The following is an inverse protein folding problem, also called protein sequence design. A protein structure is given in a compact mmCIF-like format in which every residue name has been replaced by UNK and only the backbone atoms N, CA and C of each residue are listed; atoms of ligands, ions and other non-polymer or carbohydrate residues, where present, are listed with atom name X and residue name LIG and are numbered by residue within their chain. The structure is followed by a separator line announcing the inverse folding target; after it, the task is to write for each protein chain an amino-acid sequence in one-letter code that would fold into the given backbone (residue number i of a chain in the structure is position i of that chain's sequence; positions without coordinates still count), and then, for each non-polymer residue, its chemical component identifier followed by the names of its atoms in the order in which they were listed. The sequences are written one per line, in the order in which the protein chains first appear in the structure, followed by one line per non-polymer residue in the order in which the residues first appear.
data_IF_837793791873
#
_entry.id   IF_837793791873
#
_cell.length_a   1.000
_cell.length_b   1.000
_cell.length_c   1.000
_cell.angle_alpha   90.00
_cell.angle_beta   90.00
_cell.angle_gamma   90.00
#
_symmetry.space_group_name_H-M   'P 1'
#
loop_
_entity.id
_entity.type
_entity.pdbx_description
1 polymer ?
#
# COMPACT_ATOMS: atom_id res chain seq x y z
N UNK A 1 33.69 -10.15 1.95
CA UNK A 1 32.36 -10.85 2.71
C UNK A 1 31.93 -10.73 4.19
N UNK A 2 32.88 -11.31 5.12
CA UNK A 2 32.37 -11.16 6.52
C UNK A 2 32.92 -9.75 6.62
N UNK A 3 32.85 -8.51 6.59
CA UNK A 3 32.54 -7.28 6.62
C UNK A 3 31.03 -6.80 6.44
N UNK A 4 30.73 -7.28 5.20
CA UNK A 4 29.24 -7.22 4.82
C UNK A 4 28.35 -7.87 5.98
N UNK A 5 28.42 -9.33 5.95
CA UNK A 5 27.39 -9.89 6.85
C UNK A 5 27.67 -9.13 8.15
N UNK A 6 28.66 -8.52 8.65
CA UNK A 6 28.75 -8.19 9.75
C UNK A 6 28.08 -6.88 9.87
N UNK A 7 27.76 -5.99 9.08
CA UNK A 7 27.30 -4.71 9.30
C UNK A 7 25.61 -4.64 9.08
N UNK A 8 25.57 -6.18 8.30
CA UNK A 8 23.63 -6.45 7.80
C UNK A 8 23.14 -6.81 9.21
N UNK A 9 24.31 -7.75 9.94
CA UNK A 9 23.57 -8.05 11.40
C UNK A 9 23.47 -7.23 12.19
N UNK A 10 24.45 -6.30 12.53
CA UNK A 10 24.21 -5.09 13.42
C UNK A 10 23.05 -3.87 12.65
N UNK A 11 22.84 -3.43 11.75
CA UNK A 11 21.43 -2.89 11.01
C UNK A 11 20.37 -3.97 11.73
N UNK A 12 20.20 -5.21 11.60
CA UNK A 12 18.86 -5.57 11.91
C UNK A 12 19.12 -6.27 13.44
N UNK A 13 20.13 -5.97 14.15
CA UNK A 13 19.67 -5.99 15.82
C UNK A 13 19.25 -4.03 15.96
N UNK A 14 19.89 -3.29 15.68
CA UNK A 14 19.43 -2.27 15.70
C UNK A 14 18.16 -2.08 15.36
N UNK A 15 17.43 -2.35 14.15
CA UNK A 15 16.45 -2.55 13.50
C UNK A 15 15.12 -3.46 14.94
N UNK A 16 15.96 -4.45 15.13
CA UNK A 16 14.93 -5.04 16.18
C UNK A 16 14.72 -4.30 17.47
N UNK A 17 15.74 -3.32 17.86
CA UNK A 17 15.47 -2.73 19.48
C UNK A 17 14.38 -1.64 18.92
N UNK A 18 14.25 -1.19 18.00
CA UNK A 18 12.82 -0.45 17.59
C UNK A 18 11.73 -1.19 17.59
N UNK A 19 12.07 -2.45 17.09
CA UNK A 19 10.61 -3.01 16.98
C UNK A 19 10.32 -3.65 18.52
N UNK A 20 10.99 -4.00 19.21
CA UNK A 20 11.30 -4.09 20.87
C UNK A 20 10.49 -3.19 21.87
N UNK A 21 10.52 -1.74 21.44
CA UNK A 21 10.10 -1.16 21.93
C UNK A 21 8.64 -0.58 21.30
N UNK A 22 8.03 -1.20 20.93
CA UNK A 22 6.10 -1.45 20.31
C UNK A 22 5.64 -2.45 20.76
N UNK A 23 6.72 -3.71 20.80
CA UNK A 23 5.78 -4.95 21.89
C UNK A 23 5.82 -4.74 23.24
N UNK A 24 6.46 -4.03 23.81
CA UNK A 24 6.49 -3.30 25.18
C UNK A 24 6.91 -4.48 26.36
N UNK A 25 6.47 -5.51 26.97
CA UNK A 25 7.01 -5.97 28.00
C UNK A 25 8.56 -6.78 27.38
N UNK A 26 9.25 -6.98 28.54
CA UNK A 26 10.91 -7.67 27.98
C UNK A 26 10.76 -9.58 27.71
N UNK A 27 9.51 -9.82 28.09
CA UNK A 27 9.16 -11.36 27.70
C UNK A 27 8.67 -11.35 26.17
N UNK A 28 8.66 -10.37 25.68
CA UNK A 28 8.05 -10.44 24.47
C UNK A 28 9.24 -10.16 23.37
N UNK A 29 10.58 -9.59 23.78
CA UNK A 29 11.42 -9.16 22.85
C UNK A 29 11.99 -10.79 22.35
N UNK A 30 12.50 -11.75 22.76
CA UNK A 30 13.16 -13.08 22.56
C UNK A 30 11.88 -13.09 21.31
N UNK A 31 10.70 -13.43 21.92
CA UNK A 31 9.50 -14.25 20.72
C UNK A 31 9.80 -13.58 19.54
N UNK A 32 9.91 -11.70 19.88
CA UNK A 32 9.93 -11.08 18.44
C UNK A 32 10.70 -11.52 17.64
N UNK A 33 12.16 -11.69 18.16
CA UNK A 33 13.58 -11.83 17.77
C UNK A 33 13.43 -13.00 16.53
N UNK A 34 12.56 -13.87 17.21
CA UNK A 34 13.17 -15.53 16.88
C UNK A 34 11.88 -15.79 15.82
N UNK A 35 10.50 -15.10 15.62
CA UNK A 35 9.36 -15.06 14.93
C UNK A 35 9.84 -13.92 13.56
N UNK A 36 10.86 -12.94 14.23
CA UNK A 36 11.15 -12.20 12.65
C UNK A 36 12.01 -13.00 11.87
N UNK A 37 13.37 -13.72 12.83
CA UNK A 37 14.15 -14.55 12.07
C UNK A 37 13.94 -15.94 11.37
N UNK A 38 12.86 -15.75 11.96
CA UNK A 38 12.07 -17.48 11.11
C UNK A 38 11.16 -17.03 9.84
N UNK A 39 10.83 -16.08 10.17
CA UNK A 39 10.20 -15.30 8.51
C UNK A 39 11.44 -14.65 7.57
N UNK A 40 12.57 -14.63 8.04
CA UNK A 40 13.44 -13.96 7.38
C UNK A 40 14.89 -15.33 6.80
N UNK A 41 14.37 -15.79 7.49
CA UNK A 41 15.66 -17.59 7.00
C UNK A 41 14.88 -18.07 5.66
N UNK A 42 15.28 -18.78 4.74
CA UNK A 42 14.87 -19.56 3.39
C UNK A 42 14.27 -20.72 4.49
N UNK A 43 13.26 -21.07 3.65
CA UNK A 43 12.19 -21.99 3.68
C UNK A 43 10.79 -21.90 2.61
N UNK A 44 10.41 -23.19 2.35
CA UNK A 44 8.99 -22.94 1.62
C UNK A 44 7.84 -23.13 2.77
N UNK A 45 8.00 -22.77 3.86
CA UNK A 45 6.73 -22.58 4.95
C UNK A 45 7.29 -21.75 5.79
N UNK A 46 6.50 -20.88 6.39
CA UNK A 46 6.24 -19.79 7.23
C UNK A 46 5.40 -20.18 8.56
N UNK A 47 4.49 -21.01 8.29
CA UNK A 47 4.16 -21.28 9.37
C UNK A 47 4.54 -21.40 11.04
N UNK A 48 4.22 -21.38 11.88
CA UNK A 48 4.58 -21.09 13.27
C UNK A 48 5.79 -22.43 13.32
N UNK A 49 5.27 -23.74 13.62
CA UNK A 49 5.98 -24.87 13.68
C UNK A 49 7.19 -25.21 12.92
N UNK A 50 7.56 -24.95 11.68
CA UNK A 50 8.47 -25.17 10.41
C UNK A 50 9.45 -24.19 11.00
N UNK A 51 9.12 -22.72 11.28
CA UNK A 51 9.94 -21.93 11.78
C UNK A 51 10.72 -21.99 12.79
N UNK A 52 9.63 -22.56 13.77
CA UNK A 52 10.57 -23.56 14.94
C UNK A 52 11.75 -24.36 14.97
N UNK A 53 11.29 -24.96 14.01
CA UNK A 53 11.75 -26.25 13.93
C UNK A 53 13.01 -25.79 12.91
N UNK A 54 13.49 -25.06 12.25
CA UNK A 54 14.37 -24.32 11.62
C UNK A 54 15.12 -23.51 12.57
N UNK A 55 14.52 -22.60 13.67
CA UNK A 55 15.47 -21.70 14.03
C UNK A 55 16.04 -23.05 15.11
N UNK A 56 15.70 -24.14 16.22
CA UNK A 56 15.88 -24.44 17.62
C UNK A 56 15.25 -25.86 17.08
N UNK A 57 16.19 -26.90 16.38
CA UNK A 57 15.70 -27.79 15.85
C UNK A 57 15.71 -29.01 17.49
N UNK A 58 16.31 -28.51 18.07
CA UNK A 58 16.16 -29.17 19.18
C UNK A 58 15.35 -29.21 20.45
N UNK A 59 14.65 -27.93 20.07
CA UNK A 59 13.60 -27.76 21.17
C UNK A 59 12.35 -27.03 20.53
N UNK A 60 11.94 -27.46 19.64
CA UNK A 60 10.82 -27.38 18.27
C UNK A 60 9.83 -26.86 19.34
N UNK A 61 9.19 -27.49 20.05
CA UNK A 61 8.15 -28.12 21.02
C UNK A 61 7.73 -26.50 21.90
N UNK A 62 9.03 -26.18 22.65
CA UNK A 62 9.37 -24.69 23.40
C UNK A 62 9.10 -23.78 23.01
N UNK A 63 9.90 -23.91 21.43
CA UNK A 63 9.82 -22.55 20.20
C UNK A 63 8.53 -22.03 19.90
N UNK A 64 8.15 -23.71 19.63
CA UNK A 64 6.51 -23.69 19.13
C UNK A 64 5.56 -22.97 19.96
N UNK A 65 5.79 -23.13 20.85
CA UNK A 65 5.02 -22.50 21.95
C UNK A 65 4.77 -21.38 22.14
N UNK A 66 6.11 -20.53 22.35
CA UNK A 66 6.65 -19.38 22.59
C UNK A 66 6.26 -18.34 21.61
N UNK A 67 6.51 -18.94 20.22
CA UNK A 67 6.04 -18.16 19.20
C UNK A 67 4.70 -18.00 18.62
N UNK A 68 3.95 -19.11 19.03
CA UNK A 68 2.18 -19.42 18.73
C UNK A 68 1.79 -17.93 20.29
N UNK A 69 1.92 -18.49 21.29
CA UNK A 69 1.28 -17.63 22.53
C UNK A 69 1.91 -16.18 21.32
N UNK A 70 2.80 -15.39 21.21
CA UNK A 70 3.62 -14.47 21.57
C UNK A 70 2.20 -14.11 19.86
N UNK A 71 2.29 -14.70 18.53
CA UNK A 71 1.59 -14.11 17.70
C UNK A 71 0.25 -14.33 17.32
N UNK A 72 -0.66 -15.32 18.73
CA UNK A 72 -1.84 -15.35 18.85
C UNK A 72 -2.73 -15.11 19.58
N UNK A 73 -1.91 -14.31 21.48
CA UNK A 73 -2.37 -14.42 22.02
C UNK A 73 -1.78 -13.30 23.26
N UNK A 74 -0.32 -13.19 23.14
CA UNK A 74 -0.17 -11.99 23.05
C UNK A 74 -0.46 -10.35 23.31
N UNK A 75 -0.49 -9.91 24.51
CA UNK A 75 -1.43 -8.49 23.89
C UNK A 75 -0.18 -7.07 23.60
N UNK A 76 0.30 -7.31 22.63
CA UNK A 76 0.75 -5.59 21.94
C UNK A 76 -0.10 -5.73 20.80
N UNK A 77 0.52 -4.09 20.20
CA UNK A 77 -0.59 -3.57 19.47
C UNK A 77 0.28 -3.66 18.16
N UNK A 78 -0.42 -4.55 16.79
CA UNK A 78 0.20 -4.97 15.70
C UNK A 78 0.17 -3.58 14.91
N UNK A 79 -0.24 -2.48 15.23
CA UNK A 79 -0.36 -0.83 14.47
C UNK A 79 0.92 -0.33 15.07
N UNK A 80 1.29 -0.38 16.64
CA UNK A 80 2.79 0.10 16.77
C UNK A 80 3.87 -0.55 16.06
N UNK A 81 3.75 -1.91 15.90
CA UNK A 81 5.13 -2.69 15.24
C UNK A 81 4.83 -2.22 13.80
N UNK A 82 3.61 -1.77 12.86
CA UNK A 82 3.68 -1.00 11.32
C UNK A 82 4.06 0.36 11.58
N UNK A 83 3.76 0.65 12.85
CA UNK A 83 4.54 1.99 12.81
C UNK A 83 6.08 1.80 13.08
N UNK A 84 6.52 1.78 13.50
CA UNK A 84 8.02 1.42 13.91
C UNK A 84 8.34 0.98 12.66
N UNK A 85 8.01 -0.16 11.78
CA UNK A 85 8.55 -0.37 10.26
C UNK A 85 8.53 0.28 9.49
N UNK A 86 7.46 1.15 9.36
CA UNK A 86 7.18 2.47 8.25
C UNK A 86 7.94 3.59 9.01
N UNK A 87 8.84 3.40 10.00
CA UNK A 87 9.44 4.69 10.56
C UNK A 87 10.58 4.73 10.03
N UNK A 88 11.06 3.23 10.11
CA UNK A 88 12.08 2.70 9.49
C UNK A 88 12.39 3.24 8.09
N UNK A 89 11.40 2.76 7.70
CA UNK A 89 11.79 2.54 6.16
C UNK A 89 11.71 4.25 5.42
N UNK A 90 10.57 4.66 6.14
CA UNK A 90 10.88 6.37 5.97
C UNK A 90 12.19 7.21 5.79
N UNK A 91 12.99 6.85 6.58
CA UNK A 91 14.29 7.34 6.80
C UNK A 91 15.07 6.95 4.94
N UNK A 92 14.87 6.00 4.71
CA UNK A 92 15.50 5.38 3.31
C UNK A 92 14.81 6.11 2.33
N UNK A 93 13.01 6.26 2.35
CA UNK A 93 12.48 7.27 1.62
C UNK A 93 12.97 8.88 1.59
N UNK A 94 13.53 9.76 2.35
CA UNK A 94 14.07 10.53 2.64
C UNK A 94 15.25 10.59 2.00
N UNK A 95 16.33 9.78 2.03
CA UNK A 95 17.23 9.70 1.13
C UNK A 95 17.42 9.06 0.13
N UNK A 96 16.26 8.57 -0.69
CA UNK A 96 15.87 8.31 -2.19
C UNK A 96 14.77 9.10 -2.74
N UNK A 97 14.71 10.56 -2.26
CA UNK A 97 13.49 11.61 -2.62
C UNK A 97 12.57 11.55 -2.45
N UNK A 98 12.31 10.95 -1.11
CA UNK A 98 10.88 10.98 -0.90
C UNK A 98 9.97 10.12 -0.93
N UNK A 99 8.66 10.01 -0.44
CA UNK A 99 7.63 9.04 -0.77
C UNK A 99 6.84 9.95 -2.09
N UNK A 100 6.88 9.42 -3.22
CA UNK A 100 6.31 10.13 -3.85
C UNK A 100 4.43 9.61 -4.52
N UNK A 101 4.13 8.73 -4.06
CA UNK A 101 2.87 7.94 -4.20
C UNK A 101 2.17 7.15 -2.85
N UNK A 102 1.43 6.81 -2.35
CA UNK A 102 0.60 6.02 -1.56
C UNK A 102 -0.70 5.40 -2.66
N UNK A 103 -0.42 3.82 -2.66
CA UNK A 103 -0.92 2.60 -3.14
C UNK A 103 -2.06 2.22 -2.39
N UNK A 104 -3.36 2.02 -2.76
CA UNK A 104 -4.14 1.83 -1.93
C UNK A 104 -5.02 0.38 -3.27
N UNK A 105 -4.24 -0.74 -2.23
CA UNK A 105 -4.97 -1.59 -2.77
C UNK A 105 -5.47 -2.94 -2.22
N UNK A 106 -6.25 -4.02 -1.83
CA UNK A 106 -6.21 -5.03 -1.36
C UNK A 106 -5.37 -6.09 -1.57
N UNK A 107 -5.64 -6.96 -0.65
CA UNK A 107 -4.74 -8.45 -1.07
C UNK A 107 -5.96 -9.67 0.06
N UNK A 108 -5.75 -10.76 -1.10
CA UNK A 108 -6.98 -11.37 -0.57
C UNK A 108 -6.17 -12.92 -0.44
N UNK A 109 -6.58 -13.31 0.43
CA UNK A 109 -6.51 -15.11 1.48
C UNK A 109 -7.42 -16.19 0.90
N UNK A 110 -7.03 -16.97 -0.01
CA UNK A 110 -7.94 -17.87 -0.19
C UNK A 110 -7.71 -19.35 1.13
N UNK A 111 -9.33 -19.53 1.64
CA UNK A 111 -9.43 -20.19 2.93
C UNK A 111 -10.66 -21.57 2.19
N UNK A 112 -9.69 -22.69 2.46
CA UNK A 112 -11.19 -23.91 2.63
C UNK A 112 -12.14 -23.87 3.82
N UNK A 113 -11.64 -23.59 4.81
CA UNK A 113 -12.91 -23.61 6.05
C UNK A 113 -13.42 -22.02 6.22
N UNK A 114 -14.50 -22.15 7.22
CA UNK A 114 -15.89 -21.23 7.35
C UNK A 114 -15.09 -20.35 8.83
N UNK A 115 -14.26 -21.24 9.64
CA UNK A 115 -13.73 -20.05 10.54
C UNK A 115 -12.49 -19.36 10.85
N UNK A 116 -11.77 -18.98 10.04
CA UNK A 116 -11.41 -17.50 9.91
C UNK A 116 -11.56 -16.93 10.31
N UNK A 117 -11.56 -15.72 10.79
CA UNK A 117 -11.76 -14.14 10.98
C UNK A 117 -12.03 -13.58 10.28
N UNK A 118 -13.39 -12.95 9.37
CA UNK A 118 -13.36 -12.23 8.61
C UNK A 118 -13.64 -12.71 6.94
N UNK A 119 -13.32 -14.23 6.92
CA UNK A 119 -13.60 -15.31 5.95
C UNK A 119 -14.68 -14.92 5.57
N UNK A 120 -15.28 -14.94 3.90
CA UNK A 120 -16.29 -14.77 3.44
C UNK A 120 -16.50 -15.05 2.05
N UNK A 121 -17.40 -15.25 0.91
CA UNK A 121 -17.44 -14.94 -0.47
C UNK A 121 -17.20 -14.26 -0.94
N UNK A 122 -16.38 -13.62 -1.35
CA UNK A 122 -16.00 -12.69 -1.96
C UNK A 122 -15.32 -12.37 -2.91
N UNK A 123 -14.82 -11.45 -3.39
CA UNK A 123 -13.80 -11.36 -4.62
C UNK A 123 -12.62 -11.95 -4.31
N UNK A 124 -12.04 -12.86 -5.05
CA UNK A 124 -10.44 -13.01 -4.65
C UNK A 124 -8.97 -12.71 -5.68
N UNK A 125 -8.91 -11.70 -5.44
CA UNK A 125 -7.94 -10.91 -6.52
C UNK A 125 -7.01 -12.44 -7.36
N UNK A 126 -6.22 -12.79 -6.20
CA UNK A 126 -5.42 -13.56 -6.69
C UNK A 126 -6.26 -15.06 -7.34
N UNK A 127 -7.45 -15.57 -7.38
CA UNK A 127 -7.90 -16.68 -8.00
C UNK A 127 -8.92 -15.72 -9.27
N UNK A 128 -8.47 -14.27 -9.45
CA UNK A 128 -9.60 -13.60 -10.46
C UNK A 128 -11.14 -14.03 -10.58
N UNK A 129 -11.89 -14.40 -9.57
CA UNK A 129 -13.18 -14.67 -9.29
C UNK A 129 -13.51 -14.66 -7.62
N UNK A 130 -14.75 -14.85 -7.41
CA UNK A 130 -15.63 -14.82 -6.22
C UNK A 130 -14.96 -16.04 -5.40
N UNK A 131 -14.50 -16.27 -3.93
CA UNK A 131 -14.74 -17.41 -3.63
C UNK A 131 -13.95 -17.18 -2.58
N UNK A 132 -13.98 -17.97 -1.15
CA UNK A 132 -14.16 -17.88 0.12
C UNK A 132 -12.78 -17.41 0.61
N UNK A 133 -12.38 -16.32 0.80
CA UNK A 133 -11.46 -15.75 1.30
C UNK A 133 -11.21 -14.65 2.46
N UNK A 134 -10.45 -14.71 2.96
CA UNK A 134 -9.99 -13.35 4.01
C UNK A 134 -9.50 -12.31 2.85
N UNK A 135 -9.77 -10.89 3.44
CA UNK A 135 -9.22 -9.82 2.18
C UNK A 135 -8.81 -8.57 3.06
N UNK A 136 -7.36 -8.31 3.10
CA UNK A 136 -6.98 -6.91 3.96
C UNK A 136 -7.06 -5.58 2.83
N UNK A 137 -7.50 -4.44 3.39
CA UNK A 137 -7.40 -3.25 2.29
C UNK A 137 -6.06 -3.12 3.09
N UNK A 138 -5.40 -2.29 2.34
CA UNK A 138 -3.43 -2.23 2.29
C UNK A 138 -3.47 -0.51 1.80
N UNK A 139 -2.47 -0.11 2.46
CA UNK A 139 -2.28 1.17 2.23
C UNK A 139 -0.74 1.34 2.17
N UNK A 140 -0.01 1.54 0.86
CA UNK A 140 1.55 1.31 0.85
C UNK A 140 2.18 2.28 0.08
N UNK A 141 3.58 2.96 1.01
CA UNK A 141 4.17 4.03 0.60
C UNK A 141 4.67 3.60 -0.64
N UNK A 142 5.27 4.56 -1.75
CA UNK A 142 6.11 3.89 -2.92
C UNK A 142 6.97 5.27 -3.22
N UNK A 143 7.87 5.19 -3.92
CA UNK A 143 8.94 6.52 -4.71
C UNK A 143 9.03 4.88 -5.65
N UNK A 144 10.07 5.71 -7.09
CA UNK A 144 10.66 4.76 -7.85
C UNK A 144 10.96 3.27 -7.88
N UNK A 145 11.78 3.63 -6.46
CA UNK A 145 12.81 2.85 -5.84
C UNK A 145 12.53 1.74 -4.82
N UNK A 146 11.38 2.01 -4.55
CA UNK A 146 11.54 1.11 -2.88
C UNK A 146 9.53 0.95 -2.91
N UNK A 147 8.87 0.27 -2.26
CA UNK A 147 7.55 0.34 -1.74
C UNK A 147 7.46 -0.81 -0.47
N UNK A 148 6.60 -0.03 0.43
CA UNK A 148 6.24 -0.71 1.73
C UNK A 148 5.12 -0.41 2.37
N UNK A 149 4.67 -1.49 2.51
CA UNK A 149 2.93 -1.50 3.00
C UNK A 149 2.93 -0.69 4.68
N UNK A 150 2.07 0.50 4.73
CA UNK A 150 2.22 1.25 5.81
C UNK A 150 1.07 1.01 6.82
N UNK A 151 0.27 0.43 6.08
CA UNK A 151 -1.22 0.27 6.51
C UNK A 151 -1.74 -1.56 5.98
N UNK A 152 -2.38 -1.83 6.97
CA UNK A 152 -2.90 -3.46 6.33
C UNK A 152 -3.86 -3.82 7.69
N UNK A 153 -4.94 -4.09 7.52
CA UNK A 153 -6.62 -3.84 8.39
C UNK A 153 -7.46 -5.40 7.53
N UNK A 154 -7.66 -6.65 8.14
CA UNK A 154 -8.35 -7.00 8.12
C UNK A 154 -10.21 -6.66 7.41
N UNK A 155 -10.42 -6.66 5.94
CA UNK A 155 -11.98 -6.41 5.76
C UNK A 155 -13.28 -7.45 6.87
N UNK A 156 -13.91 -7.09 7.61
CA UNK A 156 -14.92 -7.88 8.50
C UNK A 156 -16.46 -8.13 7.70
N UNK A 157 -16.40 -8.52 6.88
CA UNK A 157 -18.02 -8.67 6.26
C UNK A 157 -18.33 -8.43 7.29
N UNK A 158 -19.78 -8.02 6.89
CA UNK A 158 -21.36 -6.90 7.55
C UNK A 158 -21.76 -8.88 8.20
N UNK A 159 -21.62 -9.62 7.55
CA UNK A 159 -22.61 -11.22 8.29
C UNK A 159 -21.79 -12.16 9.55
N UNK A 160 -20.38 -11.10 9.38
CA UNK A 160 -19.47 -11.02 10.70
C UNK A 160 -19.52 -10.19 11.48
N UNK A 161 -19.81 -9.58 11.25
CA UNK A 161 -20.02 -8.00 12.18
C UNK A 161 -20.88 -8.08 12.92
N UNK A 162 -22.02 -8.46 12.53
CA UNK A 162 -23.05 -8.78 13.00
C UNK A 162 -23.55 -10.26 13.99
N UNK A 163 -22.68 -10.91 13.55
CA UNK A 163 -22.40 -12.30 14.58
C UNK A 163 -21.76 -12.39 15.68
N UNK A 164 -22.27 -11.92 16.59
CA UNK A 164 -21.45 -12.21 18.27
C UNK A 164 -21.28 -13.17 18.60
N UNK A 165 -21.55 -14.21 18.25
CA UNK A 165 -20.66 -15.39 18.60
C UNK A 165 -19.54 -15.83 17.78
N UNK A 166 -19.79 -15.63 16.27
CA UNK A 166 -18.53 -15.99 15.59
C UNK A 166 -17.47 -14.57 16.11
N UNK A 167 -17.78 -13.30 16.44
CA UNK A 167 -17.01 -12.28 16.92
C UNK A 167 -16.43 -12.88 17.97
N UNK A 168 -16.86 -13.24 19.24
CA UNK A 168 -16.50 -14.09 20.31
C UNK A 168 -15.79 -15.34 20.39
N UNK A 169 -15.68 -15.65 19.38
CA UNK A 169 -14.72 -17.32 19.00
C UNK A 169 -13.62 -16.75 18.33
N UNK A 170 -13.37 -16.02 17.55
CA UNK A 170 -12.25 -15.11 17.27
C UNK A 170 -11.55 -14.00 17.62
N UNK A 171 -12.14 -13.21 18.83
CA UNK A 171 -12.00 -12.89 19.43
C UNK A 171 -11.45 -11.01 18.56
N UNK A 172 -12.89 -11.07 17.89
CA UNK A 172 -13.15 -9.87 17.67
C UNK A 172 -13.06 -8.89 18.41
N UNK A 173 -12.52 -7.21 18.52
CA UNK A 173 -12.93 -6.37 19.56
C UNK A 173 -14.31 -5.81 19.27
N UNK A 174 -14.97 -5.61 20.68
CA UNK A 174 -16.60 -5.19 20.74
C UNK A 174 -16.62 -3.60 20.24
N UNK A 175 -15.63 -3.06 19.88
CA UNK A 175 -15.85 -1.77 19.29
C UNK A 175 -15.22 -1.64 18.04
N UNK A 176 -14.89 -2.79 17.05
CA UNK A 176 -14.93 -2.67 15.49
C UNK A 176 -16.55 -3.23 15.13
N UNK A 177 -16.83 -2.56 14.20
CA UNK A 177 -18.04 -2.36 13.66
C UNK A 177 -17.65 -2.64 12.27
N UNK A 178 -18.89 -2.80 11.34
CA UNK A 178 -18.69 -2.96 10.00
C UNK A 178 -18.71 -1.95 9.61
N UNK A 179 -17.45 -1.63 8.39
CA UNK A 179 -16.83 -0.77 7.76
C UNK A 179 -16.70 -1.25 5.96
N UNK A 180 -17.19 -0.60 5.57
CA UNK A 180 -17.06 -0.96 4.14
C UNK A 180 -15.47 -0.55 3.85
N UNK A 181 -14.83 -1.56 2.90
CA UNK A 181 -13.32 -1.22 2.13
C UNK A 181 -12.69 -0.03 1.98
N UNK A 182 -13.61 1.06 1.02
CA UNK A 182 -13.25 2.68 1.09
C UNK A 182 -13.61 3.62 2.68
N UNK A 183 -14.22 2.92 3.21
CA UNK A 183 -14.49 3.72 4.76
C UNK A 183 -13.08 3.50 5.75
N UNK A 184 -12.64 1.81 5.44
CA UNK A 184 -11.72 1.06 6.31
C UNK A 184 -9.96 1.98 5.62
N UNK A 185 -10.19 2.59 4.22
CA UNK A 185 -9.17 2.99 3.67
C UNK A 185 -9.34 4.72 3.82
N UNK A 186 -10.08 5.08 4.10
CA UNK A 186 -10.18 6.07 4.76
C UNK A 186 -9.43 6.50 6.03
N UNK A 187 -9.85 5.76 7.25
CA UNK A 187 -9.44 5.45 8.42
C UNK A 187 -8.06 5.06 8.11
N UNK A 188 -7.44 4.37 7.29
CA UNK A 188 -6.45 3.91 7.55
C UNK A 188 -5.42 5.66 6.57
N UNK A 189 -5.73 6.10 6.06
CA UNK A 189 -5.23 7.29 5.40
C UNK A 189 -5.53 8.53 6.48
N UNK A 190 -6.54 8.82 7.02
CA UNK A 190 -6.50 9.67 8.53
C UNK A 190 -5.14 9.23 9.41
N UNK A 191 -4.83 8.01 9.41
CA UNK A 191 -4.06 7.44 10.84
C UNK A 191 -2.59 8.10 9.90
N UNK A 192 -2.54 7.41 9.17
CA UNK A 192 -0.82 8.36 8.34
C UNK A 192 -1.04 9.35 8.30
N UNK A 193 -1.98 10.10 8.13
CA UNK A 193 -1.92 11.80 8.29
C UNK A 193 -1.74 12.50 9.95
N UNK A 194 -2.27 11.70 10.47
CA UNK A 194 -2.08 11.90 12.05
C UNK A 194 -0.55 11.74 12.45
N UNK A 195 0.36 10.36 11.86
CA UNK A 195 1.40 10.20 12.31
C UNK A 195 2.38 11.08 11.47
N UNK A 196 1.77 12.24 11.15
CA UNK A 196 3.04 13.04 10.22
C UNK A 196 3.19 12.45 9.04
N UNK A 197 2.97 11.10 8.11
CA UNK A 197 3.59 10.67 7.12
C UNK A 197 3.36 12.19 5.69
N UNK A 198 4.33 12.22 5.20
CA UNK A 198 4.27 12.92 4.03
C UNK A 198 3.23 12.78 3.11
N UNK A 199 2.32 13.76 2.70
CA UNK A 199 1.46 13.80 1.88
C UNK A 199 1.86 13.26 0.64
N UNK A 200 1.23 12.17 -0.26
CA UNK A 200 1.36 12.19 -1.71
C UNK A 200 0.32 11.64 -2.77
N UNK A 201 0.08 11.88 -4.02
CA UNK A 201 -1.16 11.36 -4.63
C UNK A 201 -1.19 10.38 -3.44
N UNK A 202 -2.47 9.52 -3.88
CA UNK A 202 -3.53 8.31 -3.92
C UNK A 202 -3.25 7.58 -5.07
N UNK A 203 -2.65 6.52 -5.34
CA UNK A 203 -3.00 5.69 -6.46
C UNK A 203 -3.82 4.25 -6.15
N UNK A 204 -4.62 4.39 -7.35
CA UNK A 204 -5.94 3.34 -6.65
C UNK A 204 -6.59 2.46 -7.75
N UNK A 205 -7.02 1.27 -7.31
CA UNK A 205 -7.53 0.64 -8.98
C UNK A 205 -8.64 0.97 -9.72
N UNK A 206 -9.41 0.20 -9.80
CA UNK A 206 -10.92 0.63 -10.30
C UNK A 206 -12.08 0.14 -9.34
N UNK A 207 -11.49 -0.54 -8.56
CA UNK A 207 -12.60 -0.72 -7.55
C UNK A 207 -12.69 0.14 -6.73
N UNK A 208 -11.67 0.53 -6.36
CA UNK A 208 -12.13 1.85 -5.41
C UNK A 208 -11.71 3.50 -6.00
N UNK A 209 -11.39 3.20 -7.54
CA UNK A 209 -11.33 4.81 -8.15
C UNK A 209 -13.09 5.16 -8.96
N UNK A 210 -13.46 3.96 -8.98
CA UNK A 210 -14.87 4.10 -9.39
C UNK A 210 -16.19 4.89 -8.03
N UNK A 211 -15.36 4.84 -6.98
CA UNK A 211 -16.19 5.26 -5.72
C UNK A 211 -15.90 6.60 -5.75
N UNK A 212 -16.95 7.47 -6.01
CA UNK A 212 -16.86 9.24 -5.86
C UNK A 212 -16.47 9.89 -4.87
N UNK A 213 -17.59 8.81 -3.68
CA UNK A 213 -17.84 9.61 -1.96
C UNK A 213 -15.79 9.33 -1.45
N UNK A 214 -14.98 8.57 -2.27
CA UNK A 214 -14.17 8.31 -1.42
C UNK A 214 -13.11 9.15 -2.41
N UNK A 215 -13.21 9.23 -3.57
CA UNK A 215 -12.42 10.48 -4.63
C UNK A 215 -12.27 11.91 -3.71
N UNK A 216 -13.98 12.49 -2.93
CA UNK A 216 -14.17 13.48 -2.83
C UNK A 216 -13.90 13.70 -1.62
N UNK A 217 -13.46 12.23 -0.23
CA UNK A 217 -13.27 12.29 0.99
C UNK A 217 -11.51 12.63 1.17
N UNK A 218 -11.15 12.20 -0.07
CA UNK A 218 -9.37 12.10 -0.39
C UNK A 218 -9.18 13.80 -0.61
N UNK A 219 -9.77 14.21 -1.19
CA UNK A 219 -9.40 15.53 -2.04
C UNK A 219 -9.81 16.69 -0.61
N UNK A 220 -10.93 16.35 0.19
CA UNK A 220 -11.29 16.75 1.65
C UNK A 220 -10.26 17.11 1.90
N UNK A 221 -9.33 16.37 2.53
CA UNK A 221 -8.07 16.27 2.89
C UNK A 221 -7.18 16.57 2.44
N UNK A 222 -7.39 17.53 1.50
CA UNK A 222 -6.23 17.86 0.50
C UNK A 222 -5.34 17.24 0.37
N UNK A 223 -5.74 16.13 -0.68
CA UNK A 223 -4.98 14.90 -1.13
C UNK A 223 -4.90 15.00 -2.77
N UNK A 224 -3.99 14.28 -3.68
CA UNK A 224 -4.33 14.24 -4.34
C UNK A 224 -4.52 12.69 -4.95
N UNK A 225 -5.18 12.62 -5.74
CA UNK A 225 -4.96 11.21 -6.47
C UNK A 225 -4.87 10.56 -7.93
N UNK A 226 -4.72 9.66 -8.26
CA UNK A 226 -4.48 8.87 -9.53
C UNK A 226 -5.60 8.04 -9.50
N UNK A 227 -6.65 7.53 -10.03
CA UNK A 227 -7.96 6.88 -9.62
C UNK A 227 -7.76 5.79 -10.81
N UNK A 228 -7.43 4.54 -10.95
CA UNK A 228 -8.31 3.98 -12.41
C UNK A 228 -9.56 4.18 -12.45
N UNK A 229 -10.12 4.16 -13.41
CA UNK A 229 -11.86 3.90 -13.51
C UNK A 229 -11.85 2.61 -15.03
N UNK A 230 -13.48 2.47 -14.98
CA UNK A 230 -13.73 1.32 -15.92
C UNK A 230 -14.37 2.38 -16.94
N UNK A 231 -14.34 1.77 -18.34
CA UNK A 231 -14.78 2.50 -19.65
C UNK A 231 -15.96 3.01 -19.74
N UNK A 232 -16.84 2.86 -18.87
CA UNK A 232 -18.90 2.80 -18.47
C UNK A 232 -18.71 4.23 -18.00
N UNK A 233 -17.76 4.41 -17.32
CA UNK A 233 -17.71 5.86 -16.34
C UNK A 233 -17.62 6.96 -17.28
N UNK A 234 -19.24 8.02 -16.91
CA UNK A 234 -19.23 9.09 -17.76
C UNK A 234 -18.67 9.94 -17.59
N UNK A 235 -18.22 11.18 -18.45
CA UNK A 235 -17.36 12.31 -17.33
C UNK A 235 -18.18 13.34 -18.69
N UNK A 236 -18.09 14.75 -18.28
CA UNK A 236 -18.72 15.93 -19.41
C UNK A 236 -17.27 16.53 -19.70
N UNK A 237 -17.19 16.98 -21.01
CA UNK A 237 -16.25 18.31 -21.58
C UNK A 237 -16.36 19.57 -21.23
N UNK A 238 -15.45 20.42 -20.48
CA UNK A 238 -15.18 21.56 -20.28
C UNK A 238 -16.09 22.64 -21.34
N UNK A 239 -17.20 23.19 -21.76
CA UNK A 239 -17.88 24.13 -22.63
C UNK A 239 -18.78 23.48 -23.34
N UNK A 240 -19.58 21.99 -23.05
CA UNK A 240 -20.39 21.34 -23.60
C UNK A 240 -21.72 21.42 -23.08
N UNK A 241 -22.40 21.93 -23.51
CA UNK A 241 -23.92 21.99 -22.95
C UNK A 241 -25.04 21.32 -23.82
N UNK A 242 -25.99 20.78 -23.29
CA UNK A 242 -26.99 20.39 -24.64
C UNK A 242 -26.88 18.39 -24.49
N UNK A 243 -27.66 17.89 -25.75
CA UNK A 243 -27.81 16.31 -25.38
C UNK A 243 -26.48 15.42 -25.02
N UNK A 244 -25.23 16.11 -25.24
CA UNK A 244 -23.69 15.37 -24.76
C UNK A 244 -23.49 15.61 -23.88
N UNK A 245 -24.58 15.90 -23.29
CA UNK A 245 -23.94 16.24 -21.56
C UNK A 245 -22.46 14.97 -20.66
N UNK A 246 -22.66 13.86 -21.36
CA UNK A 246 -22.24 12.92 -20.38
C UNK A 246 -22.13 11.81 -21.70
N UNK A 247 -20.76 11.72 -21.65
CA UNK A 247 -20.34 10.56 -22.51
C UNK A 247 -19.13 9.62 -21.74
N UNK A 248 -19.67 8.50 -22.56
CA UNK A 248 -18.68 7.04 -21.53
C UNK A 248 -17.27 7.13 -22.24
N UNK A 249 -16.40 7.04 -20.90
CA UNK A 249 -14.68 7.13 -21.20
C UNK A 249 -14.28 6.51 -22.29
N UNK A 250 -14.65 5.69 -22.46
CA UNK A 250 -14.15 4.26 -23.03
C UNK A 250 -14.80 4.65 -24.80
N UNK A 251 -16.25 5.93 -25.01
CA UNK A 251 -16.60 6.16 -25.83
C UNK A 251 -15.72 7.21 -26.49
N UNK A 252 -15.76 8.11 -25.99
CA UNK A 252 -14.49 9.43 -25.81
C UNK A 252 -13.61 9.08 -26.50
N UNK A 253 -13.01 8.17 -26.13
CA UNK A 253 -11.56 7.81 -26.32
C UNK A 253 -11.50 6.96 -27.78
N UNK A 254 -12.79 6.54 -28.20
CA UNK A 254 -12.79 6.14 -29.94
C UNK A 254 -12.77 7.05 -30.73
N UNK A 255 -13.58 8.30 -30.24
CA UNK A 255 -13.62 9.37 -30.86
C UNK A 255 -12.14 10.33 -31.23
N UNK A 256 -11.87 10.04 -30.11
CA UNK A 256 -10.39 11.06 -29.97
C UNK A 256 -9.10 11.22 -31.73
N UNK A 257 -8.95 12.40 -31.78
CA UNK A 257 -8.35 12.43 -32.83
C UNK A 257 -6.76 11.70 -32.61
N UNK A 258 -6.18 11.45 -33.53
CA UNK A 258 -4.55 10.74 -33.86
C UNK A 258 -3.91 11.73 -33.17
N UNK A 259 -3.79 12.90 -33.22
CA UNK A 259 -3.11 13.93 -32.81
C UNK A 259 -3.50 14.31 -31.21
N UNK A 260 -4.34 13.63 -30.80
CA UNK A 260 -4.62 13.35 -29.14
C UNK A 260 -3.56 12.44 -28.33
N UNK A 261 -3.02 11.49 -29.05
CA UNK A 261 -2.10 10.78 -28.76
C UNK A 261 -0.48 10.84 -28.65
N UNK A 262 -0.25 10.66 -27.39
CA UNK A 262 1.76 10.63 -27.18
C UNK A 262 2.32 9.61 -26.56
N UNK A 263 3.04 9.13 -27.29
CA UNK A 263 4.25 7.72 -26.81
C UNK A 263 4.57 8.88 -25.82
N UNK A 264 4.21 7.97 -24.48
CA UNK A 264 5.21 8.45 -23.17
C UNK A 264 6.08 6.68 -22.54
N UNK A 265 7.29 7.05 -22.50
CA UNK A 265 8.23 5.86 -22.03
C UNK A 265 8.10 6.27 -20.43
N UNK A 266 7.72 5.42 -19.40
CA UNK A 266 7.79 5.46 -17.91
C UNK A 266 8.60 4.28 -17.11
N UNK A 267 9.56 3.73 -17.72
CA UNK A 267 10.93 2.53 -16.81
C UNK A 267 11.14 1.82 -17.72
N UNK A 268 12.28 1.11 -17.38
CA UNK A 268 12.65 0.03 -18.19
C UNK A 268 12.21 -1.08 -17.51
N UNK A 269 11.81 -2.09 -18.40
CA UNK A 269 11.07 -3.75 -17.66
C UNK A 269 12.15 -4.64 -18.00
N UNK A 270 11.90 -5.60 -17.93
CA UNK A 270 12.86 -7.04 -17.85
C UNK A 270 13.24 -7.04 -19.45
N UNK A 271 11.74 -6.85 -20.17
CA UNK A 271 11.56 -7.07 -21.80
C UNK A 271 11.97 -5.96 -22.69
N UNK A 272 12.34 -4.71 -22.06
CA UNK A 272 12.66 -3.57 -22.70
C UNK A 272 12.13 -2.72 -21.87
N UNK A 273 12.21 -1.27 -22.24
CA UNK A 273 11.62 -0.21 -22.33
C UNK A 273 9.79 -0.19 -22.27
N UNK A 274 9.45 0.41 -21.29
CA UNK A 274 7.59 0.29 -21.02
C UNK A 274 7.25 1.39 -21.52
N UNK A 275 6.63 1.57 -23.11
CA UNK A 275 6.30 2.36 -23.38
C UNK A 275 4.81 2.34 -23.65
N UNK A 276 3.27 3.41 -23.96
CA UNK A 276 2.55 3.14 -24.36
C UNK A 276 2.23 4.45 -25.08
N UNK A 277 0.72 4.43 -25.87
CA UNK A 277 0.04 5.23 -25.94
C UNK A 277 -0.35 5.72 -25.15
N UNK A 278 -1.03 7.93 -24.75
CA UNK A 278 -1.03 7.91 -24.21
C UNK A 278 -2.32 9.31 -24.45
N UNK A 279 -3.88 10.00 -23.92
CA UNK A 279 -3.88 11.03 -24.25
C UNK A 279 -4.68 11.43 -22.98
N UNK A 280 -4.88 13.13 -22.93
CA UNK A 280 -4.86 13.65 -21.58
C UNK A 280 -6.11 14.83 -22.04
N UNK A 281 -6.55 14.94 -21.06
CA UNK A 281 -8.10 15.70 -21.16
C UNK A 281 -8.41 16.30 -19.99
N UNK A 282 -9.04 17.30 -20.34
CA UNK A 282 -9.69 18.06 -18.94
C UNK A 282 -11.10 17.71 -18.84
N UNK A 283 -11.49 17.19 -17.92
CA UNK A 283 -13.11 16.69 -17.78
C UNK A 283 -13.82 17.28 -16.28
N UNK A 284 -14.85 16.50 -16.56
CA UNK A 284 -16.01 16.38 -15.11
C UNK A 284 -16.29 15.10 -15.05
N UNK A 285 -16.45 14.78 -14.10
CA UNK A 285 -17.31 13.61 -13.58
C UNK A 285 -18.77 13.61 -13.10
N UNK A 286 -19.13 13.14 -14.04
CA UNK A 286 -20.51 13.00 -14.52
C UNK A 286 -21.41 12.72 -13.64
N UNK A 287 -21.21 12.00 -12.31
CA UNK A 287 -22.01 11.63 -11.16
C UNK A 287 -23.18 13.00 -10.68
N UNK A 288 -24.39 12.66 -11.30
CA UNK A 288 -25.34 13.63 -10.67
C UNK A 288 -24.95 13.37 -9.09
N UNK A 289 -25.11 14.51 -8.20
CA UNK A 289 -25.72 14.11 -6.68
C UNK A 289 -27.16 14.60 -6.50
N UNK A 290 -28.11 14.32 -5.98
CA UNK A 290 -29.10 15.06 -5.71
C UNK A 290 -29.00 16.52 -4.67
N UNK A 291 -29.12 17.56 -5.33
CA UNK A 291 -28.93 19.10 -4.88
C UNK A 291 -27.86 19.04 -4.41
N UNK A 292 -26.91 18.76 -5.39
CA UNK A 292 -25.68 20.07 -5.60
C UNK A 292 -25.50 20.97 -6.32
N UNK A 293 -25.73 21.81 -6.76
CA UNK A 293 -26.07 22.94 -7.52
C UNK A 293 -24.51 23.51 -8.37
N UNK A 294 -23.29 23.29 -7.66
CA UNK A 294 -21.92 23.10 -8.19
C UNK A 294 -21.04 22.44 -9.11
N UNK A 295 -20.77 22.81 -10.10
CA UNK A 295 -20.45 21.83 -11.06
C UNK A 295 -19.12 21.21 -10.21
N UNK A 296 -18.48 19.83 -10.58
CA UNK A 296 -17.77 19.73 -9.84
C UNK A 296 -16.48 19.83 -10.99
N UNK A 297 -15.10 19.88 -9.91
CA UNK A 297 -14.10 20.19 -10.30
C UNK A 297 -13.68 19.59 -11.62
N UNK A 298 -12.61 20.02 -12.26
CA UNK A 298 -12.42 19.54 -13.59
C UNK A 298 -11.04 18.70 -12.96
N UNK A 299 -11.11 17.70 -13.45
CA UNK A 299 -10.31 16.65 -13.15
C UNK A 299 -8.99 16.05 -14.75
N UNK A 300 -8.19 15.53 -14.95
CA UNK A 300 -7.15 14.65 -15.59
C UNK A 300 -8.15 13.74 -15.97
N UNK A 301 -8.58 13.51 -17.25
CA UNK A 301 -8.49 11.90 -17.61
C UNK A 301 -7.53 11.56 -18.58
N UNK A 302 -6.71 10.24 -18.10
CA UNK A 302 -5.88 9.63 -18.50
C UNK A 302 -6.35 8.42 -19.20
N UNK A 303 -5.70 8.15 -20.49
CA UNK A 303 -6.22 7.25 -20.89
C UNK A 303 -5.18 6.33 -22.17
N UNK A 304 -4.99 4.89 -21.89
CA UNK A 304 -4.10 4.62 -22.33
C UNK A 304 -4.26 3.74 -23.00
N UNK A 305 -3.51 3.47 -24.57
CA UNK A 305 -4.14 2.91 -25.94
C UNK A 305 -2.64 2.08 -26.32
N UNK A 306 -1.90 0.74 -25.64
CA UNK A 306 -1.01 0.13 -26.42
C UNK A 306 -1.27 0.01 -28.08
N UNK A 307 0.43 -0.02 -28.53
CA UNK A 307 0.45 0.08 -29.91
C UNK A 307 -0.41 -1.47 -30.29
N UNK A 308 -0.27 -2.70 -29.22
CA UNK A 308 -0.70 -3.88 -29.57
C UNK A 308 -2.01 -4.46 -29.35
N UNK A 309 -2.92 -2.97 -29.06
CA UNK A 309 -3.99 -3.00 -28.61
C UNK A 309 -5.36 -2.57 -30.11
N UNK A 310 -6.62 -3.25 -29.99
CA UNK A 310 -7.40 -2.87 -31.12
C UNK A 310 -7.97 -1.29 -30.28
N UNK A 311 -8.27 -1.04 -29.12
CA UNK A 311 -9.19 0.00 -28.53
C UNK A 311 -8.12 0.22 -27.08
N UNK A 312 -8.64 1.72 -26.94
CA UNK A 312 -7.92 1.80 -25.48
C UNK A 312 -8.08 0.81 -24.26
N UNK A 313 -7.47 0.63 -23.53
CA UNK A 313 -7.65 -0.35 -22.46
C UNK A 313 -7.43 0.42 -20.78
N UNK A 314 -6.75 1.60 -20.40
CA UNK A 314 -7.00 1.86 -19.35
C UNK A 314 -7.50 3.09 -19.21
N UNK A 315 -8.21 3.87 -18.21
CA UNK A 315 -8.34 4.92 -17.89
C UNK A 315 -8.23 5.34 -16.47
N UNK A 316 -7.98 6.54 -16.03
CA UNK A 316 -7.56 7.01 -14.81
C UNK A 316 -8.42 8.43 -14.58
N UNK A 317 -8.99 8.78 -13.48
CA UNK A 317 -9.43 10.16 -13.21
C UNK A 317 -8.17 10.79 -12.09
N UNK A 318 -7.74 12.10 -12.07
CA UNK A 318 -6.81 12.71 -11.35
C UNK A 318 -7.07 13.92 -11.01
N UNK A 319 -7.11 14.11 -9.84
CA UNK A 319 -7.47 16.08 -9.43
C UNK A 319 -5.97 16.46 -9.68
N UNK A 320 -5.03 15.76 -10.03
CA UNK A 320 -4.00 16.72 -10.05
C UNK A 320 -3.50 17.88 -10.50
N UNK A 321 -2.87 19.23 -10.01
CA UNK A 321 -2.86 20.61 -10.80
C UNK A 321 -3.00 20.41 -12.32
N UNK A 322 -3.51 21.51 -12.77
CA UNK A 322 -3.32 21.95 -14.54
C UNK A 322 -2.40 21.59 -14.93
N UNK A 323 -1.49 21.79 -14.56
CA UNK A 323 -0.20 22.06 -15.18
C UNK A 323 1.20 20.83 -15.03
N UNK A 324 0.55 19.82 -14.19
CA UNK A 324 0.96 18.46 -14.45
C UNK A 324 1.53 17.73 -15.83
N UNK A 325 2.71 17.76 -15.68
CA UNK A 325 3.22 17.25 -17.05
C UNK A 325 2.74 15.78 -17.36
N UNK A 326 2.06 15.30 -18.27
CA UNK A 326 1.78 13.68 -18.53
C UNK A 326 2.24 12.80 -18.19
N UNK A 327 3.82 12.59 -18.05
CA UNK A 327 4.65 12.09 -17.77
C UNK A 327 4.73 11.61 -16.54
N UNK A 328 4.48 12.80 -15.68
CA UNK A 328 4.23 12.14 -14.06
C UNK A 328 2.81 11.79 -13.79
N UNK A 329 1.89 12.60 -14.30
CA UNK A 329 0.44 11.61 -14.46
C UNK A 329 0.53 10.15 -14.47
N UNK A 330 1.69 9.57 -15.97
CA UNK A 330 1.49 7.89 -16.40
C UNK A 330 2.70 7.59 -15.65
N UNK A 331 3.46 8.11 -14.68
CA UNK A 331 4.31 7.60 -13.95
C UNK A 331 3.95 7.36 -12.58
N UNK A 332 2.56 7.99 -11.82
CA UNK A 332 2.16 7.66 -10.66
C UNK A 332 0.59 6.79 -11.15
N UNK A 333 0.52 6.62 -12.20
CA UNK A 333 -0.92 5.82 -12.98
C UNK A 333 -0.19 4.46 -12.68
N UNK A 334 1.09 4.50 -13.32
CA UNK A 334 1.68 2.67 -13.93
C UNK A 334 2.68 2.48 -12.29
N UNK A 335 2.23 3.32 -11.59
CA UNK A 335 3.64 2.75 -9.95
C UNK A 335 2.15 1.89 -9.18
N UNK A 336 1.82 1.29 -9.44
CA UNK A 336 0.31 0.46 -8.51
C UNK A 336 0.54 -1.37 -8.84
N UNK A 337 2.05 -1.41 -9.70
CA UNK A 337 2.45 -2.70 -9.87
C UNK A 337 3.33 -2.74 -9.08
N UNK A 338 3.76 -1.78 -8.24
CA UNK A 338 4.44 -1.94 -7.38
C UNK A 338 3.73 -2.88 -5.59
N UNK A 339 2.76 -2.63 -5.72
CA UNK A 339 2.03 -3.82 -4.49
C UNK A 339 1.56 -4.61 -4.81
N UNK A 340 1.50 -4.88 -6.16
CA UNK A 340 1.19 -6.44 -6.55
C UNK A 340 2.48 -7.12 -6.72
N UNK A 341 3.70 -6.73 -6.84
CA UNK A 341 4.94 -7.11 -6.78
C UNK A 341 5.14 -6.90 -4.88
N UNK A 342 5.17 -6.51 -4.52
CA UNK A 342 5.20 -6.17 -2.79
C UNK A 342 4.63 -7.79 -2.31
N UNK A 343 3.37 -7.89 -2.57
CA UNK A 343 2.51 -8.99 -2.34
C UNK A 343 2.99 -10.32 -2.79
N UNK A 344 3.26 -10.10 -3.61
CA UNK A 344 3.80 -11.57 -4.77
C UNK A 344 5.24 -11.86 -3.54
N UNK A 345 6.23 -10.97 -2.61
CA UNK A 345 7.44 -11.52 -2.70
C UNK A 345 6.79 -11.45 -0.98
N UNK A 346 5.53 -11.06 0.10
CA UNK A 346 5.19 -10.80 1.35
C UNK A 346 4.64 -12.31 0.89
N UNK A 347 4.14 -12.79 0.62
CA UNK A 347 3.22 -14.19 0.46
C UNK A 347 4.90 -15.09 0.02
N UNK A 348 5.17 -14.88 -0.94
CA UNK A 348 5.98 -16.27 -1.55
C UNK A 348 7.45 -16.26 -0.52
N UNK A 349 8.02 -15.64 -0.16
CA UNK A 349 9.17 -15.17 0.33
C UNK A 349 9.19 -15.15 1.89
N UNK A 350 7.94 -14.22 2.57
CA UNK A 350 7.48 -13.99 3.94
C UNK A 350 6.70 -15.02 4.90
N UNK A 351 5.27 -15.41 4.00
CA UNK A 351 4.69 -16.48 4.13
C UNK A 351 3.76 -15.60 4.90
N UNK A 352 3.51 -14.43 4.64
CA UNK A 352 1.88 -13.79 4.79
C UNK A 352 0.73 -13.99 4.63
N UNK A 353 0.51 -15.55 3.40
CA UNK A 353 -0.67 -16.37 3.63
C UNK A 353 -0.45 -17.34 4.37
N UNK A 354 0.49 -17.71 5.09
CA UNK A 354 1.08 -18.97 5.64
C UNK A 354 0.55 -18.99 6.87
N UNK A 355 -0.51 -18.08 7.31
CA UNK A 355 -0.95 -17.68 8.76
C UNK A 355 -2.23 -18.81 8.98
N UNK A 356 -2.16 -19.96 9.94
CA UNK A 356 -3.36 -20.95 10.31
C UNK A 356 -4.14 -20.73 10.95
N UNK A 357 -3.62 -19.83 12.18
CA UNK A 357 -5.00 -18.67 13.02
C UNK A 357 -6.19 -18.77 12.88
N UNK A 358 -7.43 -18.55 13.39
CA UNK A 358 -8.47 -18.29 12.62
C UNK A 358 -8.59 -16.79 13.91
N UNK A 359 -7.94 -16.66 14.63
CA UNK A 359 -8.30 -15.52 15.62
C UNK A 359 -8.08 -13.75 14.74
N UNK A 360 -8.70 -12.82 15.55
CA UNK A 360 -8.41 -11.32 15.42
C UNK A 360 -6.85 -11.39 15.21
N UNK A 361 -6.46 -11.29 16.82
CA UNK A 361 -5.55 -11.24 16.90
C UNK A 361 -4.17 -10.98 16.34
N UNK A 362 -4.33 -12.45 16.10
CA UNK A 362 -3.07 -13.26 15.06
C UNK A 362 -3.17 -13.21 13.95
N UNK A 363 -4.43 -12.87 13.47
CA UNK A 363 -4.02 -12.02 11.62
C UNK A 363 -3.49 -10.84 11.64
N UNK A 364 -3.37 -9.74 12.68
CA UNK A 364 -3.01 -8.78 12.60
C UNK A 364 -1.39 -9.05 12.97
N UNK A 365 -1.28 -9.10 14.22
CA UNK A 365 0.11 -9.73 14.71
C UNK A 365 1.19 -10.39 13.19
N UNK A 366 0.28 -11.37 12.65
CA UNK A 366 1.36 -12.04 11.85
C UNK A 366 1.48 -11.48 10.84
N UNK A 367 0.89 -10.59 10.10
CA UNK A 367 0.70 -9.07 9.45
C UNK A 367 1.35 -8.35 9.27
N UNK A 368 1.22 -8.05 10.52
CA UNK A 368 2.40 -6.57 11.05
C UNK A 368 3.56 -7.37 11.37
N UNK A 369 4.41 -7.97 11.90
CA UNK A 369 5.49 -9.00 11.67
C UNK A 369 6.20 -9.28 9.97
N UNK A 370 5.22 -9.62 9.39
CA UNK A 370 5.59 -10.01 7.87
C UNK A 370 6.02 -8.88 6.88
N UNK A 371 4.87 -7.80 7.29
CA UNK A 371 5.65 -6.21 6.92
C UNK A 371 6.45 -5.90 7.39
N UNK A 372 6.85 -6.16 8.88
CA UNK A 372 8.05 -5.75 9.58
C UNK A 372 9.57 -6.16 9.07
N UNK A 373 9.70 -7.71 8.80
CA UNK A 373 10.48 -8.17 8.07
C UNK A 373 10.81 -7.49 6.41
N UNK A 374 9.64 -7.07 5.94
CA UNK A 374 9.45 -6.90 4.59
C UNK A 374 10.31 -5.34 4.31
N UNK A 375 9.33 -4.67 5.45
CA UNK A 375 10.41 -3.46 5.43
C UNK A 375 12.02 -2.70 5.65
N UNK A 376 12.34 -3.84 6.51
CA UNK A 376 13.73 -4.35 6.50
C UNK A 376 14.61 -4.78 5.35
N UNK A 377 13.79 -5.92 4.31
CA UNK A 377 14.75 -6.71 3.29
C UNK A 377 14.63 -5.30 2.29
N UNK A 378 13.61 -4.30 2.48
CA UNK A 378 13.34 -3.15 1.18
C UNK A 378 14.45 -2.41 1.42
N UNK A 379 14.23 -1.77 3.06
CA UNK A 379 15.22 -0.42 3.37
C UNK A 379 16.67 -0.83 2.69
N UNK A 380 17.08 -2.18 3.26
CA UNK A 380 18.63 -2.58 2.90
C UNK A 380 18.39 -3.08 1.42
N UNK A 381 17.58 -3.09 0.87
CA UNK A 381 17.49 -3.39 -0.67
C UNK A 381 17.94 -2.08 -1.23
N UNK A 382 17.24 -1.04 -0.79
CA UNK A 382 17.21 0.48 -1.34
C UNK A 382 19.28 0.93 -1.26
N UNK A 383 19.34 0.99 0.34
CA UNK A 383 20.57 1.25 0.37
C UNK A 383 21.74 0.98 -0.60
N UNK A 384 21.67 -0.41 -0.94
CA UNK A 384 22.46 -1.26 -1.80
C UNK A 384 22.44 -0.44 -3.33
N UNK A 385 21.19 0.35 -3.46
CA UNK A 385 21.26 0.76 -4.62
C UNK A 385 21.73 2.07 -4.84
N UNK A 386 22.36 2.91 -6.09
CA UNK A 386 22.97 4.11 -6.25
C UNK A 386 21.95 5.16 -5.80
N UNK A 387 22.25 6.18 -5.01
CA UNK A 387 21.59 7.23 -5.11
C UNK A 387 21.15 7.51 -6.00
N UNK A 388 19.74 8.11 -5.99
CA UNK A 388 18.44 8.81 -7.06
C UNK A 388 19.28 9.99 -7.29
N UNK A 389 19.87 10.45 -9.03
CA UNK A 389 20.35 11.62 -9.09
C UNK A 389 19.76 13.05 -8.45
N UNK A 390 18.01 13.07 -8.19
CA UNK A 390 18.12 13.89 -7.59
C UNK A 390 18.62 14.37 -5.54
N UNK A 391 19.14 13.33 -5.11
CA UNK A 391 19.66 13.29 -3.92
C UNK A 391 20.74 14.03 -3.89
N UNK A 392 21.26 14.02 -4.78
CA UNK A 392 22.69 15.02 -5.23
C UNK A 392 22.46 16.76 -4.74
N UNK A 393 20.89 16.93 -5.17
CA UNK A 393 20.66 18.20 -5.39
C UNK A 393 20.22 18.64 -3.69
N UNK A 394 19.89 17.93 -2.74
CA UNK A 394 19.69 17.96 -1.28
C UNK A 394 21.21 18.21 -0.59
N UNK A 395 21.00 19.26 0.01
CA UNK A 395 22.26 19.44 1.24
C UNK A 395 21.80 18.54 2.41
N UNK A 396 22.89 17.91 2.64
CA UNK A 396 23.06 17.36 3.65
C UNK A 396 21.86 17.86 5.09
N UNK A 397 21.15 16.72 5.89
CA UNK A 397 20.60 17.70 6.67
C UNK A 397 21.92 18.45 7.94
N UNK A 398 21.30 19.32 8.23
CA UNK A 398 22.50 20.07 9.04
C UNK A 398 22.70 19.21 10.50
N UNK A 399 23.65 19.05 10.76
CA UNK A 399 23.81 18.40 12.74
C UNK A 399 22.82 18.99 13.22
N UNK A 400 22.26 18.54 14.18
CA UNK A 400 21.39 18.83 15.08
C UNK A 400 21.73 20.01 16.42
N UNK A 401 21.76 20.82 16.22
CA UNK A 401 22.11 21.90 17.22
C UNK A 401 23.12 23.08 15.95
N UNK A 402 23.03 23.07 14.60
CA UNK A 402 24.05 24.15 13.90
C UNK A 402 23.03 25.44 13.95
N UNK A 403 23.33 26.53 14.24
CA UNK A 403 23.31 27.85 14.38
C UNK A 403 23.87 28.23 13.54
N UNK A 404 23.28 28.94 12.36
CA UNK A 404 23.86 29.71 11.39
C UNK A 404 24.59 31.17 12.17
N UNK A 405 25.93 31.38 12.30
CA UNK A 405 26.84 32.59 12.70
C UNK A 405 25.72 34.02 11.33
N UNK A 406 25.56 34.88 12.25
CA UNK A 406 24.79 36.34 11.47
C UNK A 406 25.67 36.19 10.89
N UNK A 407 24.99 36.60 9.30
CA UNK A 407 25.73 37.63 8.52
C UNK A 407 26.43 38.97 9.11
N UNK A 408 27.64 39.61 8.92
CA UNK A 408 27.70 40.85 9.46
C UNK A 408 27.27 42.03 8.51
N UNK A 409 26.31 42.64 9.59
CA UNK A 409 25.85 44.30 8.66
C UNK A 409 26.45 44.53 8.06
N UNK A 410 26.14 45.43 6.86
CA UNK A 410 26.61 46.49 6.22
C UNK A 410 26.43 47.51 6.66
N UNK A 411 27.61 48.37 7.13
CA UNK A 411 27.26 49.44 7.82
C UNK A 411 27.14 50.49 6.40
#
# INVERSE_FOLDING_TARGET
MANKLQVSEQKFMAYLERLTAAVGHADRHEPLRVYLEGLLLPGERKSVEPMAARIDPRNVRSRHQSMHHFVATAPWDAQEIMKAARDYALEEFEYHGGVEAWILDDTAYPKKGTHSVGVGRQYCGVLGKQDNCQVAVTLSLANELMSVPAAYTLYLPEEWASDRARRRVAGVPDDVVFKTKTQIALDEIDRLLADGVAKAPIVMDAGYGRATELRDAIAERGMQYVAAIREEMTVQLPGQKGVREHIAVGDLARELPKSAWRSVWWRNGTKGEMRSRFALLRVRAAKREPGRREERPLEWLLIEWPTTEAAPIKFWLCNLPAGTRIAKIVNLAQMRWRVERDYEELKGELGLDHYEGRGWLGFHHHGALCIAAYAFLTAERARLSPPHPLSFLRPAPLPAGFRPRGSPGSA
#
